data_IF_667141145074
#
_entry.id   IF_667141145074
#
_cell.length_a   1.000
_cell.length_b   1.000
_cell.length_c   1.000
_cell.angle_alpha   90.00
_cell.angle_beta   90.00
_cell.angle_gamma   90.00
#
_symmetry.space_group_name_H-M   'P 1'
#
loop_
_entity.id
_entity.type
_entity.pdbx_description
1 polymer ?
#
# COMPACT_ATOMS: atom_id res chain seq x y z
N UNK A 1 -5.81 -19.12 12.59
CA UNK A 1 -6.43 -17.74 12.69
C UNK A 1 -5.29 -16.84 12.33
N UNK A 2 -5.17 -15.50 11.58
CA UNK A 2 -4.69 -14.68 10.98
C UNK A 2 -4.56 -13.59 12.66
N UNK A 3 -3.30 -13.84 12.65
CA UNK A 3 -3.08 -12.84 13.86
C UNK A 3 -2.81 -11.08 13.33
N UNK A 4 -3.08 -10.72 12.31
CA UNK A 4 -3.16 -9.48 11.90
C UNK A 4 -3.53 -8.58 12.23
N UNK A 5 -3.32 -7.28 12.99
CA UNK A 5 -3.93 -5.91 13.38
C UNK A 5 -3.80 -4.76 12.41
N UNK A 6 -4.93 -3.77 12.94
CA UNK A 6 -4.59 -2.75 12.14
C UNK A 6 -4.65 -1.52 13.57
N UNK A 7 -3.73 -1.03 12.93
CA UNK A 7 -3.25 -0.08 14.11
C UNK A 7 -3.76 1.39 13.75
N UNK A 8 -4.33 1.84 14.39
CA UNK A 8 -4.82 3.71 13.80
C UNK A 8 -3.93 4.53 14.29
N UNK A 9 -3.64 5.36 12.90
CA UNK A 9 -2.91 6.42 12.93
C UNK A 9 -3.95 8.03 13.29
N UNK A 10 -5.09 7.79 12.68
CA UNK A 10 -6.17 8.80 12.89
C UNK A 10 -7.66 8.47 13.03
N UNK A 11 -8.04 8.58 13.62
CA UNK A 11 -9.65 7.75 13.35
C UNK A 11 -10.52 9.07 13.98
N UNK A 12 -11.41 9.49 12.79
CA UNK A 12 -12.27 10.84 12.89
C UNK A 12 -14.04 10.77 13.16
N UNK A 13 -14.55 10.90 13.53
CA UNK A 13 -15.96 11.09 13.90
C UNK A 13 -16.14 10.43 12.72
N UNK A 14 -16.39 11.38 11.87
CA UNK A 14 -16.86 11.12 10.67
C UNK A 14 -16.26 10.77 9.47
N UNK A 15 -15.24 10.38 9.13
CA UNK A 15 -14.36 9.88 7.79
C UNK A 15 -15.28 10.34 6.62
N UNK A 16 -14.78 10.44 5.42
CA UNK A 16 -15.25 10.07 4.12
C UNK A 16 -14.15 9.24 3.12
N UNK A 17 -13.44 8.68 3.86
CA UNK A 17 -12.73 7.68 3.24
C UNK A 17 -11.33 6.93 4.27
N UNK A 18 -11.02 5.80 3.90
CA UNK A 18 -10.25 5.20 4.55
C UNK A 18 -9.17 4.70 3.72
N UNK A 19 -7.99 4.82 4.62
CA UNK A 19 -6.61 4.55 3.97
C UNK A 19 -6.16 3.53 4.91
N UNK A 20 -5.22 2.39 4.21
CA UNK A 20 -4.77 1.42 4.95
C UNK A 20 -3.49 1.02 4.32
N UNK A 21 -2.40 1.48 5.34
CA UNK A 21 -0.90 1.20 5.19
C UNK A 21 -0.40 -0.26 5.20
N UNK A 22 0.02 -0.85 4.32
CA UNK A 22 0.89 -2.30 4.36
C UNK A 22 2.28 -1.85 4.43
N UNK A 23 2.79 -2.37 5.05
CA UNK A 23 4.64 -2.61 5.10
C UNK A 23 5.00 -4.42 3.99
N UNK A 24 6.68 -3.53 4.02
CA UNK A 24 7.52 -4.50 3.59
C UNK A 24 7.51 -5.58 4.59
N UNK A 25 8.05 -6.60 3.97
CA UNK A 25 8.35 -7.93 4.59
C UNK A 25 9.59 -8.68 4.31
N UNK A 26 10.08 -9.95 4.73
CA UNK A 26 11.15 -10.54 4.12
C UNK A 26 10.29 -11.70 2.47
N UNK A 27 11.39 -11.83 2.10
CA UNK A 27 11.09 -12.37 0.39
C UNK A 27 11.29 -14.02 0.95
N UNK A 28 11.23 -14.58 2.04
CA UNK A 28 11.11 -16.15 2.63
C UNK A 28 10.30 -15.91 3.16
N UNK A 29 9.94 -17.20 3.24
CA UNK A 29 8.44 -17.71 4.15
C UNK A 29 8.73 -18.00 5.51
N UNK A 30 9.14 -17.17 6.09
CA UNK A 30 9.47 -17.35 7.57
C UNK A 30 8.04 -16.89 8.50
N UNK A 31 7.33 -18.29 8.73
CA UNK A 31 6.28 -18.04 9.98
C UNK A 31 6.57 -17.22 10.91
N UNK A 32 7.43 -16.36 11.12
CA UNK A 32 8.05 -15.55 12.29
C UNK A 32 6.73 -14.05 11.92
N UNK A 33 6.12 -13.77 13.57
CA UNK A 33 5.89 -12.84 13.51
C UNK A 33 6.12 -11.38 13.21
N UNK A 34 5.38 -10.35 12.97
CA UNK A 34 5.61 -8.84 12.59
C UNK A 34 5.46 -7.96 13.92
N UNK A 35 6.92 -7.63 13.99
CA UNK A 35 6.96 -6.97 15.18
C UNK A 35 6.73 -5.42 14.73
N UNK A 36 6.17 -4.22 15.82
CA UNK A 36 5.68 -3.50 15.48
C UNK A 36 6.69 -2.30 15.48
N UNK A 37 7.90 -2.70 15.83
CA UNK A 37 9.35 -2.21 15.53
C UNK A 37 10.40 -2.28 14.29
N UNK A 38 9.89 -3.39 13.66
CA UNK A 38 10.87 -4.04 12.68
C UNK A 38 10.96 -2.69 11.40
N UNK A 39 11.98 -2.74 11.05
CA UNK A 39 12.33 -1.60 9.70
C UNK A 39 11.38 -1.01 9.11
N UNK A 40 10.66 -2.55 8.61
CA UNK A 40 9.97 -2.05 6.98
C UNK A 40 8.41 -1.61 7.68
N UNK A 41 8.21 -2.03 9.02
CA UNK A 41 6.55 -1.17 9.65
C UNK A 41 7.02 0.07 9.89
N UNK A 42 8.05 0.40 10.30
CA UNK A 42 8.60 1.83 11.02
C UNK A 42 8.38 3.22 9.76
N UNK A 43 8.68 2.20 8.26
CA UNK A 43 8.98 3.41 7.33
C UNK A 43 7.87 3.61 7.04
N UNK A 44 6.58 2.88 6.79
CA UNK A 44 5.39 3.41 6.62
C UNK A 44 4.72 4.57 7.92
N UNK A 45 5.41 4.81 8.96
CA UNK A 45 5.07 5.88 9.78
C UNK A 45 5.20 7.24 9.53
N UNK A 46 6.21 7.60 8.66
CA UNK A 46 6.22 9.00 8.15
C UNK A 46 5.12 9.19 7.18
N UNK A 47 4.83 8.43 6.16
CA UNK A 47 3.68 8.69 5.06
C UNK A 47 2.69 8.56 5.67
N UNK A 48 2.08 7.28 6.83
CA UNK A 48 0.87 7.45 7.73
C UNK A 48 0.46 8.97 7.73
N UNK A 49 1.68 9.40 8.39
CA UNK A 49 1.30 10.32 9.82
C UNK A 49 0.85 11.87 8.65
N UNK A 50 1.86 12.04 7.37
CA UNK A 50 1.46 12.86 6.31
C UNK A 50 0.15 12.74 5.77
N UNK A 51 -0.11 11.55 5.38
CA UNK A 51 -1.69 11.61 4.46
C UNK A 51 -2.49 12.18 5.94
N UNK A 52 -2.62 11.61 7.11
CA UNK A 52 -3.61 11.75 8.56
C UNK A 52 -3.70 13.02 8.30
N UNK A 53 -2.56 14.18 7.95
CA UNK A 53 -2.21 15.93 8.83
C UNK A 53 -2.77 16.02 7.45
N UNK A 54 -3.22 16.06 5.89
CA UNK A 54 -3.32 16.20 5.02
C UNK A 54 -4.50 15.95 4.62
N UNK A 55 -5.24 14.66 5.24
CA UNK A 55 -6.75 14.30 4.84
C UNK A 55 -7.42 15.12 6.17
N UNK A 56 -6.49 15.63 7.01
CA UNK A 56 -7.63 16.43 8.03
C UNK A 56 -8.30 15.47 9.24
N UNK A 57 -9.33 15.93 8.95
CA UNK A 57 -10.50 15.34 9.77
C UNK A 57 -11.33 14.28 8.81
N UNK A 58 -10.94 14.32 7.45
CA UNK A 58 -11.60 13.68 6.64
C UNK A 58 -11.54 12.23 5.89
N UNK A 59 -10.27 12.03 6.51
CA UNK A 59 -9.44 10.24 6.28
C UNK A 59 -9.79 9.31 7.62
N UNK A 60 -9.75 8.73 7.64
CA UNK A 60 -9.54 6.98 8.85
C UNK A 60 -8.15 6.96 8.07
N UNK A 61 -7.20 6.63 8.85
CA UNK A 61 -5.67 6.35 8.44
C UNK A 61 -5.53 4.95 9.36
N UNK A 62 -4.82 3.82 8.94
CA UNK A 62 -4.41 2.43 9.48
C UNK A 62 -3.41 1.97 8.74
N UNK A 63 -2.25 1.71 9.97
CA UNK A 63 -1.56 0.87 9.62
C UNK A 63 -1.71 -0.76 9.84
N UNK A 64 -1.71 -2.18 8.14
CA UNK A 64 -1.88 -3.00 9.01
C UNK A 64 -0.47 -3.67 9.13
N UNK A 65 -0.87 -4.49 10.35
CA UNK A 65 0.39 -5.30 10.49
C UNK A 65 0.10 -6.88 10.32
N UNK A 66 0.82 -7.33 9.49
CA UNK A 66 0.39 -8.42 8.59
C UNK A 66 0.57 -9.56 9.84
N UNK A 67 0.07 -10.89 9.91
CA UNK A 67 0.22 -12.15 10.27
C UNK A 67 1.91 -12.07 10.45
N UNK A 68 2.39 -12.16 9.10
CA UNK A 68 3.74 -13.24 9.24
C UNK A 68 4.23 -12.32 8.42
N UNK A 69 5.98 -11.90 8.82
CA UNK A 69 6.67 -11.31 8.17
C UNK A 69 7.11 -11.33 6.13
N UNK A 70 6.66 -12.28 5.81
CA UNK A 70 6.88 -13.22 4.39
C UNK A 70 5.84 -13.07 3.86
N UNK A 71 5.99 -13.41 2.45
CA UNK A 71 5.00 -13.80 1.27
C UNK A 71 5.64 -15.50 1.01
N UNK A 72 4.18 -16.02 1.35
CA UNK A 72 4.24 -17.95 1.45
C UNK A 72 3.04 -17.95 0.58
N UNK A 73 3.28 -19.10 0.21
CA UNK A 73 2.39 -19.71 -0.89
C UNK A 73 1.10 -19.49 -0.75
N UNK A 74 0.23 -19.07 0.09
CA UNK A 74 -0.92 -18.94 0.76
C UNK A 74 -1.24 -17.50 0.01
N UNK A 75 -0.25 -16.70 -0.30
CA UNK A 75 -0.37 -15.17 -0.65
C UNK A 75 -0.83 -14.23 0.73
N UNK A 76 -0.21 -14.62 1.87
CA UNK A 76 -1.14 -14.17 3.42
C UNK A 76 -0.73 -12.81 2.95
N UNK A 77 -0.04 -12.16 2.93
CA UNK A 77 -0.18 -10.82 3.08
C UNK A 77 -1.28 -10.03 2.39
N UNK A 78 -1.70 -10.20 0.92
CA UNK A 78 -2.83 -10.19 0.41
C UNK A 78 -4.14 -10.53 1.03
N UNK A 79 -4.15 -12.21 1.57
CA UNK A 79 -5.32 -12.22 2.71
C UNK A 79 -5.67 -11.50 3.71
N UNK A 80 -4.59 -10.67 4.21
CA UNK A 80 -4.20 -9.97 5.66
C UNK A 80 -4.93 -8.42 4.87
N UNK A 81 -4.60 -8.19 3.87
CA UNK A 81 -5.03 -7.10 3.38
C UNK A 81 -6.65 -6.86 3.03
N UNK A 82 -6.96 -8.19 2.57
CA UNK A 82 -8.33 -8.24 2.30
C UNK A 82 -9.33 -8.14 4.08
N UNK A 83 -8.78 -9.32 4.81
CA UNK A 83 -9.63 -8.90 6.16
C UNK A 83 -9.39 -7.33 6.55
N UNK A 84 -8.23 -6.84 6.45
CA UNK A 84 -8.21 -5.34 6.71
C UNK A 84 -9.02 -4.49 6.54
N UNK A 85 -9.25 -4.57 4.65
CA UNK A 85 -10.62 -3.74 4.26
C UNK A 85 -11.72 -4.24 4.98
N UNK A 86 -11.99 -5.10 5.10
CA UNK A 86 -13.19 -5.52 5.88
C UNK A 86 -13.30 -5.58 7.58
N UNK A 87 -12.43 -5.27 8.24
CA UNK A 87 -12.70 -4.89 9.45
C UNK A 87 -12.94 -2.90 9.23
N UNK A 88 -12.09 -2.35 8.42
CA UNK A 88 -12.60 -1.14 8.26
C UNK A 88 -13.82 -1.04 7.78
N UNK A 89 -14.41 -1.09 7.10
CA UNK A 89 -15.82 -1.35 6.58
C UNK A 89 -16.95 -1.58 7.69
N UNK A 90 -16.27 -2.89 8.89
CA UNK A 90 -17.53 -2.93 10.10
C UNK A 90 -17.24 -1.31 11.00
N UNK A 91 -15.80 -1.27 10.69
CA UNK A 91 -15.72 0.08 11.85
C UNK A 91 -16.41 1.63 11.11
N UNK A 92 -16.29 1.44 9.98
CA UNK A 92 -16.54 2.94 9.52
C UNK A 92 -17.67 2.82 8.32
N UNK A 93 -18.49 1.53 8.32
CA UNK A 93 -19.41 1.37 7.34
C UNK A 93 -18.76 1.38 5.47
N UNK A 94 -19.24 1.75 4.96
CA UNK A 94 -19.48 1.65 3.20
C UNK A 94 -18.61 2.67 2.44
N UNK A 95 -17.58 3.03 3.03
CA UNK A 95 -16.57 4.20 2.77
C UNK A 95 -15.59 3.86 1.94
N UNK A 96 -15.44 4.60 0.55
CA UNK A 96 -14.03 4.06 -0.24
C UNK A 96 -12.59 4.34 0.33
N UNK A 97 -11.86 3.20 -0.03
CA UNK A 97 -10.75 2.56 0.19
C UNK A 97 -9.02 3.02 -0.63
N UNK A 98 -8.56 3.55 0.42
CA UNK A 98 -6.73 3.64 -0.16
C UNK A 98 -6.47 2.68 0.07
N UNK A 99 -5.62 1.93 -0.32
CA UNK A 99 -4.33 0.72 -0.38
C UNK A 99 -3.09 1.85 -0.68
N UNK A 100 -1.78 1.95 0.54
CA UNK A 100 -0.70 1.88 0.51
C UNK A 100 0.13 1.61 0.80
N UNK A 101 1.18 0.99 -0.22
CA UNK A 101 1.65 0.17 0.25
C UNK A 101 3.46 0.07 -0.66
N UNK A 102 4.40 -0.12 0.75
CA UNK A 102 5.61 -0.88 0.21
C UNK A 102 6.06 -2.12 0.40
N UNK A 103 7.33 -2.44 -1.16
CA UNK A 103 7.67 -3.61 -1.46
C UNK A 103 6.99 -5.12 -1.19
N UNK A 104 6.68 -5.24 -0.74
CA UNK A 104 5.67 -6.94 -0.75
C UNK A 104 4.59 -6.15 -0.28
N UNK A 105 4.44 -5.36 0.68
CA UNK A 105 3.09 -4.10 0.74
C UNK A 105 2.66 -3.34 -0.40
N UNK A 106 3.37 -3.01 -1.11
CA UNK A 106 2.71 -2.72 -2.86
C UNK A 106 2.41 -3.89 -3.31
N UNK A 107 3.39 -5.15 -3.36
CA UNK A 107 2.29 -6.00 -4.36
C UNK A 107 0.98 -6.76 -3.41
N UNK A 108 1.07 -6.61 -2.27
CA UNK A 108 -0.56 -6.95 -1.61
C UNK A 108 -1.17 -6.04 -1.34
N UNK A 109 -1.02 -4.57 -2.10
CA UNK A 109 -1.50 -3.87 -1.92
C UNK A 109 -2.65 -3.58 -3.27
N UNK A 110 -1.38 -3.36 -4.39
CA UNK A 110 -1.59 -4.09 -6.33
C UNK A 110 -3.17 -5.57 -5.82
N UNK A 111 -2.49 -6.42 -5.63
CA UNK A 111 -3.21 -7.60 -5.67
C UNK A 111 -5.03 -7.71 -5.02
N UNK A 112 -4.86 -6.79 -3.69
CA UNK A 112 -5.96 -6.71 -2.59
C UNK A 112 -7.01 -5.72 -3.57
N UNK A 113 -6.23 -5.08 -4.50
CA UNK A 113 -6.89 -3.35 -5.01
C UNK A 113 -8.09 -3.59 -6.12
N UNK A 114 -8.66 -5.30 -6.20
CA UNK A 114 -9.57 -5.96 -7.04
C UNK A 114 -11.06 -5.48 -5.92
N UNK A 115 -10.62 -5.52 -4.78
CA UNK A 115 -12.03 -5.30 -4.06
C UNK A 115 -13.11 -4.21 -4.35
N UNK A 116 -14.54 -4.00 -4.24
CA UNK A 116 -15.31 -3.13 -4.45
C UNK A 116 -15.14 -2.05 -4.16
N UNK A 117 -15.01 -1.96 -3.41
CA UNK A 117 -14.49 -0.93 -1.77
C UNK A 117 -13.25 0.41 -1.97
N UNK A 118 -12.24 -0.71 -2.83
CA UNK A 118 -11.23 -0.25 -3.14
C UNK A 118 -11.28 1.03 -4.26
N UNK A 119 -11.03 2.54 -4.43
CA UNK A 119 -10.84 3.33 -5.07
C UNK A 119 -9.51 3.82 -5.45
N UNK A 120 -8.68 3.82 -4.44
CA UNK A 120 -7.15 3.74 -5.18
C UNK A 120 -6.33 2.79 -4.65
N UNK A 121 -4.85 2.82 -5.53
CA UNK A 121 -3.87 1.52 -5.34
C UNK A 121 -2.72 2.34 -5.17
N UNK A 122 -1.86 3.01 -4.26
CA UNK A 122 -0.81 3.90 -4.44
C UNK A 122 0.36 2.51 -3.58
N UNK A 123 1.26 2.23 -4.65
CA UNK A 123 2.34 1.20 -4.63
C UNK A 123 3.68 1.93 -4.89
N UNK A 124 4.46 1.97 -3.75
CA UNK A 124 5.72 1.82 -3.55
C UNK A 124 7.19 1.28 -3.71
N UNK A 125 7.85 1.48 -4.71
CA UNK A 125 8.57 0.39 -4.77
C UNK A 125 8.10 -0.80 -4.69
N UNK A 126 7.57 -1.50 -5.69
CA UNK A 126 6.57 -2.67 -5.62
C UNK A 126 7.47 -3.95 -5.70
N UNK A 127 7.59 -4.91 -4.93
CA UNK A 127 8.40 -6.40 -5.55
C UNK A 127 7.11 -7.32 -6.03
N UNK A 128 6.95 -6.53 -7.23
CA UNK A 128 5.87 -7.46 -8.20
C UNK A 128 6.40 -8.30 -8.74
N UNK A 129 5.90 -10.19 -9.19
CA UNK A 129 6.38 -10.95 -10.59
C UNK A 129 5.82 -10.55 -11.69
N UNK A 130 6.50 -11.33 -12.07
CA UNK A 130 5.87 -10.82 -13.68
C UNK A 130 4.78 -11.94 -14.09
N UNK A 131 4.63 -13.28 -13.04
CA UNK A 131 3.24 -13.67 -13.08
C UNK A 131 2.27 -12.78 -12.49
N UNK A 132 1.85 -12.33 -11.74
CA UNK A 132 1.31 -11.10 -11.30
C UNK A 132 0.05 -11.01 -11.86
N UNK A 133 -1.17 -10.75 -11.91
CA UNK A 133 -2.28 -10.41 -12.54
C UNK A 133 -3.68 -9.97 -11.44
N UNK A 134 -3.67 -9.03 -12.09
CA UNK A 134 -4.93 -8.32 -11.22
C UNK A 134 -6.06 -7.76 -11.96
N UNK A 135 -7.26 -7.56 -11.78
CA UNK A 135 -8.11 -6.25 -12.83
C UNK A 135 -8.25 -5.30 -12.08
N UNK A 136 -7.96 -3.46 -11.72
CA UNK A 136 -7.87 -2.90 -11.38
C UNK A 136 -8.82 -1.91 -12.36
N UNK A 137 -9.38 -2.18 -13.04
CA UNK A 137 -10.48 -1.61 -13.71
C UNK A 137 -11.84 -0.62 -12.99
N UNK A 138 -11.80 0.55 -12.84
CA UNK A 138 -12.39 1.74 -12.20
C UNK A 138 -11.67 2.12 -11.17
N UNK A 139 -10.39 1.98 -10.29
CA UNK A 139 -9.19 2.07 -9.86
C UNK A 139 -8.09 3.18 -10.20
N UNK A 140 -8.09 4.44 -9.48
CA UNK A 140 -6.86 4.82 -9.66
C UNK A 140 -5.61 4.00 -9.20
N UNK A 141 -4.68 4.19 -10.22
CA UNK A 141 -3.74 3.02 -9.32
C UNK A 141 -2.00 4.46 -9.32
N UNK A 142 -1.33 4.33 -8.59
CA UNK A 142 -0.33 5.09 -8.14
C UNK A 142 1.38 4.20 -8.26
N UNK A 143 2.00 4.35 -8.97
CA UNK A 143 3.11 3.07 -8.84
C UNK A 143 4.46 4.36 -8.78
N UNK A 144 5.12 4.16 -7.87
CA UNK A 144 6.40 4.99 -7.38
C UNK A 144 7.50 4.26 -7.37
N UNK A 145 8.59 4.58 -8.27
CA UNK A 145 9.64 3.87 -8.03
C UNK A 145 10.87 4.41 -8.30
N UNK A 146 11.95 4.23 -6.96
CA UNK A 146 13.10 4.70 -7.27
C UNK A 146 14.37 4.07 -8.27
N UNK A 147 15.04 4.81 -8.93
CA UNK A 147 15.70 4.09 -10.21
C UNK A 147 17.11 3.10 -9.68
N UNK A 148 17.17 3.68 -8.19
CA UNK A 148 18.76 3.39 -7.76
C UNK A 148 17.87 1.78 -6.49
N UNK A 149 16.88 1.69 -7.17
CA UNK A 149 16.09 0.22 -6.08
C UNK A 149 16.89 -1.30 -7.20
N UNK A 150 17.69 -1.98 -6.27
CA UNK A 150 18.74 -3.38 -6.33
C UNK A 150 17.67 -4.07 -5.70
N UNK A 151 16.56 -4.30 -4.93
CA UNK A 151 15.65 -4.99 -4.08
C UNK A 151 14.51 -5.50 -4.74
N UNK A 152 14.01 -4.69 -5.11
CA UNK A 152 12.68 -4.51 -6.11
C UNK A 152 13.19 -3.49 -7.47
N UNK A 153 13.17 -4.74 -8.72
CA UNK A 153 13.82 -4.10 -9.77
C UNK A 153 12.74 -3.23 -10.58
N UNK A 154 12.90 -2.09 -10.94
CA UNK A 154 12.32 -1.22 -11.28
C UNK A 154 11.13 -1.34 -12.81
N UNK A 155 12.16 -1.78 -13.48
CA UNK A 155 11.85 -2.95 -14.75
C UNK A 155 10.67 -3.49 -14.63
N UNK A 156 10.53 -4.02 -13.05
CA UNK A 156 9.11 -5.64 -13.52
C UNK A 156 7.79 -4.86 -12.86
N UNK A 157 8.30 -3.28 -11.98
CA UNK A 157 7.34 -2.51 -12.05
C UNK A 157 6.56 -2.04 -13.23
N UNK A 158 7.66 -1.47 -13.83
CA UNK A 158 7.67 -1.14 -15.34
C UNK A 158 5.95 -1.75 -15.88
N UNK A 159 7.03 -2.82 -16.05
CA UNK A 159 6.28 -4.23 -17.08
C UNK A 159 4.98 -4.72 -16.74
N UNK A 160 4.84 -4.87 -15.24
CA UNK A 160 3.20 -4.66 -14.49
C UNK A 160 2.36 -3.54 -14.84
N UNK A 161 3.13 -2.40 -14.82
CA UNK A 161 2.33 -1.10 -15.27
C UNK A 161 1.89 -1.18 -16.58
N UNK A 162 2.80 -1.62 -17.45
CA UNK A 162 2.39 -1.50 -19.20
C UNK A 162 0.92 -2.79 -19.22
N UNK A 163 1.15 -3.61 -18.46
CA UNK A 163 0.39 -4.64 -18.78
C UNK A 163 -1.41 -4.73 -18.27
N UNK A 164 -1.10 -3.28 -17.06
CA UNK A 164 -2.12 -2.62 -15.98
C UNK A 164 -2.81 -1.70 -16.69
N UNK A 165 -2.02 -0.80 -17.84
CA UNK A 165 -2.81 0.09 -18.30
C UNK A 165 -3.69 -0.22 -19.40
N UNK A 166 -3.70 -1.22 -20.44
CA UNK A 166 -4.82 -1.91 -21.10
C UNK A 166 -5.81 -1.37 -20.57
N UNK A 167 -6.34 -1.34 -19.14
CA UNK A 167 -7.65 -0.99 -18.90
C UNK A 167 -8.03 -0.37 -17.84
N UNK A 168 -6.73 -0.03 -17.24
CA UNK A 168 -6.62 0.80 -15.67
C UNK A 168 -6.21 1.78 -15.93
N UNK A 169 -7.03 3.27 -15.41
CA UNK A 169 -5.94 4.43 -14.62
C UNK A 169 -4.58 4.52 -13.96
N UNK A 170 -3.24 4.19 -14.67
CA UNK A 170 -2.70 4.30 -14.12
C UNK A 170 -1.66 4.74 -14.11
N UNK A 171 -1.02 6.10 -12.92
CA UNK A 171 0.28 6.96 -13.14
C UNK A 171 1.50 6.45 -12.81
N UNK A 172 2.75 6.35 -13.43
CA UNK A 172 3.81 5.70 -13.15
C UNK A 172 4.84 6.93 -12.74
N UNK A 173 5.28 6.94 -11.65
CA UNK A 173 6.53 8.02 -11.43
C UNK A 173 7.83 7.06 -10.68
N UNK A 174 8.78 7.80 -11.54
CA UNK A 174 10.65 7.39 -10.96
C UNK A 174 10.75 8.40 -10.30
N UNK A 175 11.86 8.23 -8.90
CA UNK A 175 12.55 8.68 -8.40
C UNK A 175 14.04 8.67 -8.79
N UNK A 176 14.32 9.52 -9.15
CA UNK A 176 15.89 9.71 -9.63
C UNK A 176 16.90 9.62 -8.27
N UNK A 177 17.41 8.12 -8.33
CA UNK A 177 18.44 8.17 -7.05
C UNK A 177 18.10 7.54 -6.17
N UNK A 178 16.32 7.28 -6.01
CA UNK A 178 15.68 6.77 -4.93
C UNK A 178 16.18 5.01 -5.43
N UNK A 179 16.09 4.50 -3.22
CA UNK A 179 16.50 3.05 -3.15
C UNK A 179 15.34 2.37 -2.16
N UNK A 180 15.42 1.46 -2.56
CA UNK A 180 14.43 0.63 -1.90
C UNK A 180 13.97 1.05 -0.46
N UNK A 181 14.96 1.24 0.43
CA UNK A 181 14.31 1.74 1.57
C UNK A 181 13.81 2.99 1.43
N UNK A 182 13.67 3.90 0.83
CA UNK A 182 13.31 5.23 0.72
C UNK A 182 13.52 6.07 1.72
N UNK A 183 14.87 5.91 2.50
CA UNK A 183 15.10 6.62 3.92
C UNK A 183 16.29 8.09 2.61
N UNK A 184 16.77 7.71 1.05
CA UNK A 184 16.86 9.21 0.68
C UNK A 184 15.70 8.96 0.01
N UNK A 185 15.26 10.49 -0.35
CA UNK A 185 13.95 11.18 -1.15
C UNK A 185 12.98 10.47 -0.65
N UNK A 186 12.69 10.36 0.46
CA UNK A 186 11.60 9.31 1.61
C UNK A 186 10.73 10.72 1.27
N UNK A 187 11.03 11.87 1.60
CA UNK A 187 9.94 12.83 1.10
C UNK A 187 9.20 12.98 -0.15
N UNK A 188 9.79 12.36 -1.40
CA UNK A 188 9.05 12.49 -2.68
C UNK A 188 7.96 11.36 -2.15
N UNK A 189 8.83 9.94 -2.23
CA UNK A 189 7.40 9.02 -2.00
C UNK A 189 6.65 9.21 -1.14
N UNK A 190 6.65 10.08 -0.04
CA UNK A 190 5.08 10.53 0.78
C UNK A 190 4.61 11.38 0.45
N UNK A 191 5.18 12.38 -0.18
CA UNK A 191 4.47 13.74 -1.25
C UNK A 191 3.20 13.51 -2.68
N UNK A 192 3.75 12.22 -3.06
CA UNK A 192 3.72 11.37 -4.36
C UNK A 192 2.25 10.45 -3.85
N UNK A 193 2.11 9.69 -2.44
CA UNK A 193 1.27 8.95 -2.14
C UNK A 193 0.39 9.76 -0.99
N UNK A 194 0.32 10.75 -0.91
CA UNK A 194 -0.29 11.81 -0.08
C UNK A 194 -0.95 12.29 -0.99
N UNK A 195 -0.70 13.31 -2.08
CA UNK A 195 -1.66 13.91 -2.80
C UNK A 195 -2.31 12.89 -4.09
N UNK A 196 -2.21 11.83 -4.11
CA UNK A 196 -2.26 10.46 -4.88
C UNK A 196 -3.55 10.93 -4.28
N UNK A 197 -3.67 10.14 -2.59
CA UNK A 197 -4.69 9.90 -2.08
C UNK A 197 -5.96 10.47 -1.64
N UNK A 198 -5.84 11.86 -1.40
CA UNK A 198 -6.03 12.99 -1.05
C UNK A 198 -6.81 13.17 -2.45
N UNK A 199 -6.26 13.29 -2.98
CA UNK A 199 -6.65 13.85 -4.32
C UNK A 199 -8.01 12.73 -4.84
N UNK A 200 -7.63 11.43 -5.21
CA UNK A 200 -8.71 10.30 -5.22
C UNK A 200 -9.95 10.47 -4.24
N UNK A 201 -9.52 10.19 -2.65
CA UNK A 201 -11.01 10.03 -1.70
C UNK A 201 -11.46 10.98 -1.67
N UNK A 202 -10.80 12.41 -1.87
CA UNK A 202 -11.55 14.04 -1.33
C UNK A 202 -11.58 14.90 -2.68
N UNK A 203 -11.49 14.56 -3.47
CA UNK A 203 -11.09 15.81 -4.81
C UNK A 203 -12.68 15.98 -5.20
#
# INVERSE_FOLDING_TARGET
>A
MTHARLVPVRTPRSPEGVVILLHGGASRGEQVMVSPTQLSVLRMVPIARRIARAGRSRLAVHRLLNSHRGWDSRTTPVMDARWAIEQVRDQHGDLPVALVGHSLGGRAALLAGDDPHVRCVVALNPWVLPTDTVDLRGRRVLVVHGTDDRVALPSRSADFVRRLAAGTEVERVTIEGGRHAMLRHGRDFEEWATDFVVSTLLG
#
